data_IF_217576502728
#
_entry.id   IF_217576502728
#
_cell.length_a   1.000
_cell.length_b   1.000
_cell.length_c   1.000
_cell.angle_alpha   90.00
_cell.angle_beta   90.00
_cell.angle_gamma   90.00
#
_symmetry.space_group_name_H-M   'P 1'
#
loop_
_entity.id
_entity.type
_entity.pdbx_description
1 polymer ?
#
# COMPACT_ATOMS: atom_id res chain seq x y z
N UNK A 1 -1.25 -31.78 -13.51
CA UNK A 1 -2.17 -31.35 -12.69
C UNK A 1 -2.27 -29.98 -12.29
N UNK A 2 -2.29 -28.99 -13.23
CA UNK A 2 -1.71 -27.54 -13.38
C UNK A 2 -2.54 -26.93 -12.22
N UNK A 3 -1.73 -26.28 -10.95
CA UNK A 3 -2.53 -26.09 -9.98
C UNK A 3 -2.46 -24.63 -10.55
N UNK A 4 -3.56 -23.69 -10.45
CA UNK A 4 -4.41 -22.61 -10.50
C UNK A 4 -3.48 -21.24 -9.82
N UNK A 5 -2.96 -20.37 -9.74
CA UNK A 5 -2.09 -19.58 -9.13
C UNK A 5 -3.34 -18.37 -8.87
N UNK A 6 -3.70 -18.48 -7.65
CA UNK A 6 -4.68 -17.26 -6.79
C UNK A 6 -4.10 -16.48 -5.87
N UNK A 7 -4.51 -15.02 -6.29
CA UNK A 7 -3.48 -13.55 -5.48
C UNK A 7 -3.63 -13.57 -3.43
N UNK A 8 -2.82 -12.57 -3.50
CA UNK A 8 -3.51 -11.81 -2.11
C UNK A 8 -3.08 -10.65 -1.80
N UNK A 9 -4.17 -10.08 -0.64
CA UNK A 9 -4.03 -9.07 -0.02
C UNK A 9 -4.09 -8.01 1.44
N UNK A 10 -3.20 -7.05 1.42
CA UNK A 10 -2.41 -6.76 3.03
C UNK A 10 -2.84 -4.83 3.22
N UNK A 11 -2.95 -4.81 4.09
CA UNK A 11 -3.65 -3.11 4.83
C UNK A 11 -2.05 -2.38 5.10
N UNK A 12 -2.75 -1.26 5.00
CA UNK A 12 -1.58 0.18 5.33
C UNK A 12 -2.31 1.01 6.42
N UNK A 13 -2.14 1.11 7.56
CA UNK A 13 -2.43 2.20 7.79
C UNK A 13 -1.12 3.23 8.31
N UNK A 14 -0.74 4.06 7.11
CA UNK A 14 0.36 5.33 7.42
C UNK A 14 0.54 6.00 8.66
N UNK A 15 1.03 5.84 10.16
CA UNK A 15 1.53 6.86 10.77
C UNK A 15 2.99 7.00 10.57
N UNK A 16 2.53 8.41 9.49
CA UNK A 16 3.95 8.70 8.99
C UNK A 16 4.01 10.32 10.43
N UNK A 17 5.60 9.71 11.07
CA UNK A 17 5.66 10.95 11.90
C UNK A 17 7.05 11.32 11.62
N UNK A 18 7.14 12.87 10.99
CA UNK A 18 8.32 13.07 10.82
C UNK A 18 9.27 13.87 11.93
N UNK A 19 10.30 13.65 11.63
CA UNK A 19 11.31 14.64 13.01
C UNK A 19 11.58 15.69 12.24
N UNK A 20 11.19 16.95 13.50
CA UNK A 20 11.37 19.04 12.76
C UNK A 20 11.23 18.89 11.84
N UNK A 21 10.39 19.92 12.04
CA UNK A 21 9.17 21.18 11.13
C UNK A 21 8.67 20.36 9.90
N UNK A 22 7.56 19.36 10.83
CA UNK A 22 6.98 18.80 9.61
C UNK A 22 5.53 19.97 9.19
N UNK A 23 5.82 20.23 7.71
CA UNK A 23 5.15 20.84 7.23
C UNK A 23 4.19 20.26 5.65
N UNK A 24 2.98 19.66 5.11
CA UNK A 24 2.51 18.95 4.19
C UNK A 24 2.25 17.66 4.14
N UNK A 25 2.94 17.26 5.63
CA UNK A 25 3.02 15.81 5.97
C UNK A 25 1.59 15.34 6.33
N UNK A 26 0.62 14.49 5.41
CA UNK A 26 -0.68 14.68 5.74
C UNK A 26 -1.48 15.69 4.97
N UNK A 27 -1.06 16.60 4.23
CA UNK A 27 -1.82 17.56 3.45
C UNK A 27 -1.26 17.14 1.86
N UNK A 28 -2.26 16.43 1.03
CA UNK A 28 -3.31 16.05 1.14
C UNK A 28 -3.01 14.77 2.68
N UNK A 29 -3.88 14.88 3.45
CA UNK A 29 -4.06 13.59 4.46
C UNK A 29 -4.25 12.07 3.41
N UNK A 30 -3.45 11.13 4.12
CA UNK A 30 -3.66 9.39 3.69
C UNK A 30 -5.57 9.84 3.45
N UNK A 31 -5.95 9.00 2.20
CA UNK A 31 -7.55 8.77 2.23
C UNK A 31 -7.58 7.10 1.93
N UNK A 32 -8.84 6.77 2.80
CA UNK A 32 -8.87 5.56 2.96
C UNK A 32 -8.01 4.85 2.87
N UNK A 33 -7.14 4.74 4.25
CA UNK A 33 -6.23 4.20 5.17
C UNK A 33 -6.65 2.95 5.13
N UNK A 34 -7.91 2.40 5.69
CA UNK A 34 -8.56 1.24 6.15
C UNK A 34 -9.16 0.17 5.08
N UNK A 35 -8.94 0.84 3.09
CA UNK A 35 -9.96 0.52 2.41
C UNK A 35 -11.58 0.54 2.95
N UNK A 36 -11.78 1.20 3.67
CA UNK A 36 -13.32 1.00 3.88
C UNK A 36 -14.21 1.66 3.18
N UNK A 37 -13.99 2.48 2.21
CA UNK A 37 -15.05 3.23 1.47
C UNK A 37 -15.78 2.05 0.41
N UNK A 38 -14.58 1.01 0.05
CA UNK A 38 -15.16 0.14 -0.88
C UNK A 38 -16.57 -1.03 -0.76
N UNK A 39 -17.60 -0.15 -1.02
CA UNK A 39 -18.99 -0.46 -0.85
C UNK A 39 -19.09 -2.76 -1.31
N UNK A 40 -18.08 -2.78 -2.50
CA UNK A 40 -18.30 -3.93 -3.09
C UNK A 40 -16.68 -4.56 -2.96
N UNK A 41 -16.71 -6.15 -3.20
CA UNK A 41 -16.10 -6.64 -3.95
C UNK A 41 -15.54 -6.71 -4.88
N UNK A 42 -14.28 -6.21 -5.42
CA UNK A 42 -13.61 -5.74 -6.95
C UNK A 42 -14.11 -4.60 -7.30
N UNK A 43 -14.10 -3.98 -6.72
CA UNK A 43 -14.13 -2.26 -7.12
C UNK A 43 -12.78 -1.69 -6.91
N UNK A 44 -12.71 -0.86 -8.08
CA UNK A 44 -10.86 0.35 -7.53
C UNK A 44 -11.42 0.60 -6.18
N UNK A 45 -10.09 0.97 -5.21
CA UNK A 45 -9.66 1.55 -4.34
C UNK A 45 -10.02 3.08 -4.47
N UNK A 46 -11.13 3.49 -3.88
CA UNK A 46 -10.95 5.12 -3.37
C UNK A 46 -9.83 5.71 -3.01
N UNK A 47 -9.54 6.99 -3.66
CA UNK A 47 -8.02 7.71 -2.69
C UNK A 47 -6.87 7.03 -3.12
N UNK A 48 -7.04 5.39 -3.85
CA UNK A 48 -5.75 4.96 -4.16
C UNK A 48 -5.41 5.08 -5.69
N UNK A 49 -4.44 4.78 -6.40
CA UNK A 49 -4.12 4.51 -7.65
C UNK A 49 -3.89 2.87 -7.86
N UNK A 50 -4.61 2.17 -8.52
CA UNK A 50 -4.27 0.82 -8.56
C UNK A 50 -3.61 0.08 -9.90
N UNK A 51 -2.91 -0.85 -10.02
CA UNK A 51 -2.48 -1.38 -11.18
C UNK A 51 -2.79 -3.36 -10.69
N UNK A 52 -2.86 -3.82 -12.03
CA UNK A 52 -2.90 -5.52 -12.01
C UNK A 52 -1.75 -5.82 -13.16
N UNK A 53 -1.13 -6.42 -12.71
CA UNK A 53 -0.48 -7.41 -13.54
C UNK A 53 -1.67 -8.59 -14.46
N UNK A 54 -2.62 -8.75 -13.79
CA UNK A 54 -3.99 -9.75 -14.30
C UNK A 54 -5.07 -9.18 -14.27
N UNK A 55 -5.98 -8.00 -15.36
CA UNK A 55 -6.81 -7.80 -15.54
C UNK A 55 -8.47 -8.68 -14.90
N UNK A 56 -8.07 -9.39 -13.85
CA UNK A 56 -9.23 -9.60 -13.53
C UNK A 56 -10.09 -9.59 -11.88
N UNK A 57 -10.36 -8.36 -12.01
CA UNK A 57 -11.30 -7.72 -11.01
C UNK A 57 -11.27 -7.33 -9.20
N UNK A 58 -10.14 -7.95 -9.08
CA UNK A 58 -9.74 -7.75 -7.43
C UNK A 58 -9.11 -7.06 -6.99
N UNK A 59 -9.63 -5.72 -6.40
CA UNK A 59 -9.02 -4.49 -5.40
C UNK A 59 -8.84 -4.68 -3.50
N UNK A 60 -10.52 -5.06 -3.78
CA UNK A 60 -10.82 -4.61 -2.46
C UNK A 60 -11.96 -6.39 -1.94
N UNK A 61 -11.60 -6.89 -1.03
CA UNK A 61 -12.58 -8.02 0.00
C UNK A 61 -12.98 -7.88 0.75
N UNK A 62 -13.67 -8.42 1.70
CA UNK A 62 -15.12 -8.05 2.82
C UNK A 62 -15.28 -9.00 3.60
N UNK A 63 -14.95 -9.08 4.89
CA UNK A 63 -14.64 -10.38 6.05
C UNK A 63 -16.55 -10.94 5.78
N UNK A 64 -17.27 -10.95 5.45
CA UNK A 64 -18.47 -11.29 4.93
C UNK A 64 -18.13 -13.01 4.92
N UNK A 65 -17.16 -13.36 3.78
CA UNK A 65 -17.05 -14.91 3.25
C UNK A 65 -16.59 -16.05 4.17
N UNK A 66 -16.18 -15.42 5.00
CA UNK A 66 -15.05 -16.62 6.26
C UNK A 66 -13.84 -16.90 5.99
N UNK A 67 -13.09 -16.78 4.46
CA UNK A 67 -12.59 -17.22 4.35
C UNK A 67 -11.40 -15.83 4.51
N UNK A 68 -11.93 -14.98 4.75
CA UNK A 68 -10.83 -13.60 4.74
C UNK A 68 -10.18 -13.42 6.67
N UNK A 69 -9.32 -12.81 7.35
CA UNK A 69 -8.63 -12.68 8.53
C UNK A 69 -9.87 -11.48 8.94
N UNK A 70 -9.93 -11.43 10.06
CA UNK A 70 -10.19 -10.06 10.85
C UNK A 70 -9.55 -9.43 11.28
N UNK A 71 -10.05 -8.11 10.86
CA UNK A 71 -9.28 -6.55 10.51
C UNK A 71 -9.94 -6.13 12.31
N UNK A 72 -9.20 -5.05 13.01
CA UNK A 72 -9.85 -4.04 13.47
C UNK A 72 -9.76 -2.45 13.38
N UNK A 73 -9.76 -3.14 12.10
CA UNK A 73 -9.99 -1.40 11.58
C UNK A 73 -11.50 -1.51 10.31
N UNK A 74 -12.24 -2.18 10.64
CA UNK A 74 -13.10 -2.28 10.16
C UNK A 74 -14.12 -3.85 9.46
N UNK A 75 -14.23 -3.85 7.99
CA UNK A 75 -14.46 -4.66 7.55
C UNK A 75 -14.57 -5.22 6.07
N UNK A 76 -13.53 -4.93 5.63
CA UNK A 76 -13.51 -4.08 4.14
C UNK A 76 -11.54 -4.63 3.64
N UNK A 77 -11.19 -5.79 3.12
CA UNK A 77 -9.57 -6.18 3.00
C UNK A 77 -9.56 -5.53 1.28
N UNK A 78 -8.66 -4.26 1.14
CA UNK A 78 -8.33 -3.74 -0.01
C UNK A 78 -6.89 -4.19 0.01
N UNK A 79 -6.32 -4.37 -1.29
CA UNK A 79 -4.71 -5.10 -1.39
C UNK A 79 -4.69 -5.35 -3.18
N UNK A 80 -3.63 -6.73 -3.12
CA UNK A 80 -2.93 -6.55 -4.02
C UNK A 80 -3.23 -8.59 -5.03
N UNK A 81 -1.83 -8.21 -5.79
CA UNK A 81 -1.98 -9.16 -6.25
C UNK A 81 -0.30 -9.60 -6.41
N UNK A 82 0.39 -10.87 -6.83
CA UNK A 82 1.24 -10.84 -7.98
C UNK A 82 1.40 -10.17 -8.82
N UNK A 83 2.72 -9.32 -8.52
CA UNK A 83 2.73 -7.69 -9.40
C UNK A 83 1.68 -6.07 -9.49
N UNK A 84 0.79 -6.84 -8.36
CA UNK A 84 -0.35 -5.31 -8.14
C UNK A 84 0.24 -4.81 -7.19
N UNK A 85 0.23 -3.54 -7.03
CA UNK A 85 0.16 -2.27 -6.37
C UNK A 85 -1.33 -1.10 -5.68
N UNK A 86 -0.82 -0.76 -4.90
CA UNK A 86 -1.68 0.80 -4.63
C UNK A 86 -0.84 1.37 -4.24
N UNK A 87 -1.13 2.85 -4.37
CA UNK A 87 -0.23 4.23 -4.42
C UNK A 87 -0.77 5.33 -4.63
N UNK A 88 -0.64 6.40 -3.62
CA UNK A 88 -1.00 7.38 -3.12
C UNK A 88 -0.26 8.54 -3.09
N UNK A 89 -0.58 9.73 -3.25
CA UNK A 89 0.22 10.75 -2.88
C UNK A 89 -0.68 11.31 -1.13
N UNK A 90 0.72 11.21 -0.31
CA UNK A 90 0.51 11.33 0.87
C UNK A 90 0.88 12.80 1.67
N UNK A 91 1.30 13.92 0.31
CA UNK A 91 1.63 15.08 0.84
C UNK A 91 3.01 15.90 -0.19
N UNK A 92 3.89 16.98 0.23
CA UNK A 92 5.43 17.11 -0.46
C UNK A 92 6.33 16.44 0.56
N UNK A 93 7.63 16.91 -0.69
CA UNK A 93 8.76 16.16 -0.50
C UNK A 93 9.57 17.38 0.00
N UNK A 94 10.25 16.91 1.58
CA UNK A 94 11.29 17.11 2.19
C UNK A 94 12.74 16.33 2.64
N UNK A 95 13.14 17.42 2.41
CA UNK A 95 14.90 16.73 2.77
C UNK A 95 15.41 16.13 3.81
N UNK A 96 15.28 14.69 4.11
CA UNK A 96 15.89 14.55 4.68
C UNK A 96 14.91 13.85 6.41
N UNK A 97 13.63 14.08 5.72
CA UNK A 97 12.48 13.82 6.57
C UNK A 97 12.62 11.95 6.70
N UNK A 98 12.22 11.52 7.30
CA UNK A 98 11.43 9.75 8.18
C UNK A 98 10.42 9.68 8.72
N UNK A 99 9.66 8.33 8.06
CA UNK A 99 8.55 8.10 7.73
C UNK A 99 8.34 6.68 8.62
N UNK A 100 8.01 6.82 9.76
CA UNK A 100 7.23 5.42 10.37
C UNK A 100 5.82 4.98 9.57
N UNK A 101 5.88 3.54 8.60
CA UNK A 101 4.81 3.36 8.40
C UNK A 101 4.05 2.11 9.30
N UNK A 102 3.10 1.96 9.30
CA UNK A 102 2.57 0.59 10.37
C UNK A 102 1.73 0.55 9.22
N UNK A 103 1.15 -0.97 9.31
CA UNK A 103 0.57 -1.96 7.90
C UNK A 103 0.22 -3.35 8.92
N UNK A 104 -1.28 -3.29 8.50
CA UNK A 104 -1.83 -4.78 9.07
C UNK A 104 -1.73 -5.81 8.16
N UNK A 105 -1.27 -6.81 8.20
CA UNK A 105 -0.94 -7.97 7.12
C UNK A 105 -2.30 -9.16 7.74
N UNK A 106 -2.41 -9.35 6.76
CA UNK A 106 -4.03 -10.84 6.66
C UNK A 106 -3.29 -11.82 5.87
N UNK A 107 -3.28 -13.24 6.56
CA UNK A 107 -3.49 -14.37 6.05
C UNK A 107 -4.71 -14.86 5.64
N UNK A 108 -5.07 -15.45 4.17
CA UNK A 108 -6.24 -15.65 3.75
C UNK A 108 -6.00 -17.36 3.90
N UNK A 109 -6.71 -18.50 4.07
CA UNK A 109 -6.99 -19.58 4.00
C UNK A 109 -6.67 -20.13 2.10
N UNK A 110 -6.96 -19.23 1.40
CA UNK A 110 -7.11 -19.87 -0.45
C UNK A 110 -5.46 -19.60 -0.57
N UNK A 111 -4.64 -18.60 -0.21
CA UNK A 111 -3.74 -18.02 -1.05
C UNK A 111 -2.40 -18.11 -0.68
N UNK A 112 -1.56 -17.98 -1.56
CA UNK A 112 0.20 -18.25 -0.78
C UNK A 112 0.95 -16.99 -0.51
N UNK A 113 1.51 -16.91 0.43
CA UNK A 113 2.17 -15.16 1.14
C UNK A 113 3.37 -15.45 0.06
N UNK A 114 2.91 -14.19 -0.53
CA UNK A 114 4.24 -12.91 -1.04
C UNK A 114 5.18 -12.33 -0.39
N UNK A 115 4.54 -12.21 0.98
CA UNK A 115 4.80 -10.85 1.39
C UNK A 115 4.25 -9.10 0.63
N UNK A 116 4.96 -8.17 1.27
CA UNK A 116 4.71 -6.84 0.54
C UNK A 116 6.13 -6.38 0.51
N UNK A 117 6.33 -4.78 -0.13
CA UNK A 117 6.98 -3.82 -0.37
C UNK A 117 6.09 -2.96 0.13
N UNK A 118 6.94 -1.90 1.09
CA UNK A 118 6.61 -0.29 1.52
C UNK A 118 7.22 0.60 1.05
N UNK A 119 7.10 1.33 -0.11
CA UNK A 119 8.16 2.17 -0.59
C UNK A 119 7.89 3.92 -0.78
N UNK A 120 8.68 5.19 -0.47
CA UNK A 120 8.16 6.56 -0.77
C UNK A 120 9.05 6.62 -1.98
N UNK A 121 8.13 7.71 -2.83
CA UNK A 121 8.49 7.90 -4.37
C UNK A 121 8.69 9.62 -4.26
N UNK A 122 8.98 10.19 -4.64
CA UNK A 122 9.54 11.73 -4.96
C UNK A 122 9.23 12.22 -6.17
N UNK A 123 8.17 13.18 -6.52
CA UNK A 123 8.78 14.25 -7.68
C UNK A 123 7.16 13.56 -8.59
N UNK A 124 7.59 13.62 -9.77
CA UNK A 124 6.80 12.99 -11.43
C UNK A 124 5.44 14.18 -11.33
N UNK A 125 4.37 14.00 -12.13
CA UNK A 125 3.67 15.18 -12.24
C UNK A 125 2.13 14.37 -12.03
N UNK A 126 1.27 14.71 -10.93
CA UNK A 126 0.31 14.57 -10.22
C UNK A 126 -0.97 14.53 -11.47
N UNK A 127 -1.04 15.09 -12.25
CA UNK A 127 -2.42 15.36 -13.34
C UNK A 127 -1.78 14.26 -14.46
N UNK A 128 -0.89 13.13 -13.98
CA UNK A 128 -0.93 12.16 -15.00
C UNK A 128 -0.75 11.00 -14.21
N UNK A 129 -1.50 11.09 -12.78
CA UNK A 129 -1.68 10.08 -12.15
C UNK A 129 -2.74 9.80 -12.20
N UNK A 130 -3.33 8.18 -12.41
CA UNK A 130 -4.27 7.07 -12.15
C UNK A 130 -3.98 5.79 -12.43
N UNK A 131 -5.43 5.14 -12.05
CA UNK A 131 -5.11 3.48 -12.45
C UNK A 131 -4.31 2.98 -13.58
N UNK A 132 -3.75 1.62 -13.54
CA UNK A 132 -3.10 1.22 -14.83
C UNK A 132 -2.01 1.49 -15.28
N UNK A 133 -1.13 2.90 -13.82
CA UNK A 133 0.35 3.35 -13.80
C UNK A 133 0.81 3.27 -12.44
N UNK A 134 2.42 3.72 -12.80
CA UNK A 134 3.07 3.19 -11.32
C UNK A 134 3.86 4.68 -11.67
N UNK A 135 4.22 5.09 -10.57
CA UNK A 135 4.78 6.15 -10.00
C UNK A 135 5.95 6.62 -10.93
N UNK A 136 6.79 5.37 -11.26
CA UNK A 136 7.67 6.10 -12.58
C UNK A 136 7.21 6.34 -13.96
N UNK A 137 6.03 6.01 -13.94
CA UNK A 137 4.94 6.42 -15.52
C UNK A 137 4.68 8.07 -15.28
N UNK A 138 4.65 8.63 -14.12
CA UNK A 138 4.23 10.16 -13.89
C UNK A 138 5.84 10.83 -13.87
N UNK A 139 7.00 9.80 -13.88
CA UNK A 139 8.30 10.67 -13.63
C UNK A 139 8.32 10.74 -11.98
N UNK A 140 8.25 10.01 -10.88
CA UNK A 140 8.64 10.30 -9.87
C UNK A 140 9.66 9.29 -9.48
N UNK A 141 10.36 9.22 -8.60
CA UNK A 141 11.70 8.61 -8.23
C UNK A 141 11.56 7.88 -7.14
N UNK A 142 11.62 6.55 -6.87
CA UNK A 142 11.80 5.95 -5.65
C UNK A 142 13.25 6.09 -4.38
N UNK A 143 12.49 6.70 -3.06
CA UNK A 143 13.48 7.49 -2.38
C UNK A 143 14.04 6.93 -1.46
N UNK A 144 13.06 5.24 -1.41
CA UNK A 144 13.73 4.56 0.03
C UNK A 144 12.38 3.17 -0.26
N UNK A 145 12.54 1.90 0.09
CA UNK A 145 12.29 0.83 0.05
C UNK A 145 11.89 0.15 1.14
N UNK A 146 11.23 -0.56 1.95
CA UNK A 146 11.18 -1.47 3.21
C UNK A 146 12.20 -2.86 2.12
N UNK A 147 12.64 -3.53 4.04
CA UNK A 147 12.74 -5.24 3.09
C UNK A 147 11.44 -5.69 2.97
N UNK A 148 11.63 -6.83 2.90
CA UNK A 148 10.04 -7.76 2.44
C UNK A 148 9.53 -7.96 3.49
N UNK A 149 8.12 -7.14 4.02
CA UNK A 149 7.30 -7.58 5.02
C UNK A 149 6.66 -9.02 4.56
N UNK A 150 7.28 -10.01 4.95
CA UNK A 150 6.57 -11.19 4.74
C UNK A 150 6.28 -11.32 6.34
N UNK A 151 5.45 -12.07 6.57
CA UNK A 151 4.91 -12.47 7.61
C UNK A 151 4.81 -14.20 7.78
N UNK A 152 6.53 -14.55 7.97
CA UNK A 152 6.65 -16.01 8.53
C UNK A 152 6.33 -16.15 10.25
N UNK A 153 5.72 -14.91 10.57
CA UNK A 153 4.99 -14.97 12.02
C UNK A 153 3.50 -15.26 11.87
N UNK A 154 2.80 -14.65 10.77
CA UNK A 154 1.47 -15.24 10.34
C UNK A 154 1.32 -16.44 9.99
N UNK A 155 2.12 -17.69 10.99
CA UNK A 155 2.14 -18.95 10.54
C UNK A 155 1.09 -19.65 10.74
N UNK A 156 -0.38 -19.06 10.74
CA UNK A 156 -2.08 -19.74 10.75
C UNK A 156 -2.64 -18.97 10.14
N UNK A 157 -3.11 -19.93 9.06
CA UNK A 157 -4.85 -19.02 8.28
C UNK A 157 -5.46 -18.47 9.29
N UNK A 158 -5.95 -17.19 8.66
CA UNK A 158 -7.09 -16.32 9.26
C UNK A 158 -5.89 -15.74 10.18
N UNK A 159 -5.25 -15.70 10.28
CA UNK A 159 -5.00 -14.70 11.70
C UNK A 159 -4.09 -13.07 10.69
N UNK A 160 -3.91 -12.33 11.45
CA UNK A 160 -3.42 -10.86 11.47
C UNK A 160 -2.37 -10.30 12.02
N UNK A 161 -1.22 -9.59 11.99
CA UNK A 161 -0.44 -9.06 12.01
C UNK A 161 -0.02 -7.28 12.09
N UNK A 162 0.34 -7.10 13.17
CA UNK A 162 1.30 -5.38 12.51
C UNK A 162 2.30 -5.53 12.44
N UNK A 163 2.83 -4.80 11.56
CA UNK A 163 4.03 -4.75 11.29
C UNK A 163 4.69 -3.44 10.44
N UNK A 164 5.37 -3.08 11.21
CA UNK A 164 6.14 -1.20 11.04
C UNK A 164 7.48 -1.53 10.12
N UNK A 165 7.59 -0.43 9.33
CA UNK A 165 8.58 0.05 8.76
C UNK A 165 9.14 1.29 8.89
N UNK A 166 10.78 1.88 8.68
CA UNK A 166 10.80 3.19 8.68
C UNK A 166 11.80 3.70 7.75
N UNK A 167 11.04 4.46 6.92
CA UNK A 167 11.79 4.96 5.46
C UNK A 167 12.02 6.22 5.23
N UNK A 168 12.75 7.03 4.47
CA UNK A 168 13.22 8.21 4.24
C UNK A 168 13.29 8.94 2.95
N UNK A 169 13.22 9.97 2.97
CA UNK A 169 12.77 11.01 1.80
C UNK A 169 14.30 11.14 1.06
N UNK A 170 15.16 10.78 1.75
CA UNK A 170 16.46 10.65 1.70
C UNK A 170 16.93 12.79 1.01
N UNK A 171 18.19 12.75 0.60
CA UNK A 171 18.04 14.15 -0.69
C UNK A 171 18.26 13.89 -1.73
N UNK A 172 17.98 15.72 -2.84
CA UNK A 172 18.44 15.20 -4.09
C UNK A 172 16.94 15.45 -4.94
N UNK A 173 15.66 15.97 -4.35
CA UNK A 173 14.76 16.58 -4.72
C UNK A 173 14.76 17.50 -4.50
N UNK A 174 13.80 18.55 -4.78
CA UNK A 174 12.96 19.98 -5.01
C UNK A 174 12.11 19.83 -3.41
N UNK A 175 12.19 20.65 -2.41
CA UNK A 175 10.90 20.90 -1.56
C UNK A 175 9.85 21.28 -2.45
N UNK A 176 8.81 21.17 -2.11
CA UNK A 176 7.66 20.58 -2.46
C UNK A 176 6.78 19.86 -3.70
N UNK A 177 7.92 19.20 -3.99
CA UNK A 177 7.93 17.92 -5.21
C UNK A 177 6.96 17.29 -4.25
N UNK A 178 5.96 16.59 -5.15
CA UNK A 178 5.23 15.62 -4.48
C UNK A 178 5.73 14.53 -3.92
N UNK A 179 4.95 13.77 -2.74
CA UNK A 179 5.29 12.75 -2.05
C UNK A 179 4.44 11.99 -2.15
N UNK A 180 4.78 10.39 -2.38
CA UNK A 180 3.68 9.28 -2.65
C UNK A 180 4.03 7.83 -1.50
N UNK A 181 3.35 7.24 -1.63
CA UNK A 181 3.59 5.57 -0.66
C UNK A 181 3.31 5.03 -2.11
N UNK A 182 3.80 4.30 -1.93
CA UNK A 182 3.27 2.45 -2.97
C UNK A 182 3.81 1.71 -2.24
N UNK A 183 2.27 0.53 -2.22
CA UNK A 183 2.50 -0.63 -1.75
C UNK A 183 2.50 -2.22 -2.80
N UNK A 184 3.31 -3.00 -2.48
CA UNK A 184 3.55 -3.50 -3.59
C UNK A 184 3.68 -5.24 -3.16
N UNK A 185 3.02 -6.20 -4.28
CA UNK A 185 3.40 -7.71 -3.89
C UNK A 185 4.77 -7.97 -4.21
N UNK A 186 5.36 -9.01 -3.61
CA UNK A 186 6.43 -9.24 -3.55
C UNK A 186 6.44 -10.28 -4.43
#
# INVERSE_FOLDING_TARGET
>A
MFKKSIYLISFVLVLATGGVAQAGLNDPPLLNESFEEETSYGQPTPGWYDYDAGRDEYWAFQETRGEDPKTTYGDVWGALRPGGIHWQKIGTWDAGATYQIDVLLGNRTTWANWGIYVSLWGGGNEALASDDTYPEAIGATRLSESDILITDEVESIMETKEVSTILSTGIGLTPGDPLWIQIESG
#
